data_IF_246893380455
#
_entry.id   IF_246893380455
#
_cell.length_a   1.000
_cell.length_b   1.000
_cell.length_c   1.000
_cell.angle_alpha   90.00
_cell.angle_beta   90.00
_cell.angle_gamma   90.00
#
_symmetry.space_group_name_H-M   'P 1'
#
loop_
_entity.id
_entity.type
_entity.pdbx_description
1 polymer ?
#
# COMPACT_ATOMS: atom_id res chain seq x y z
N UNK A 1 10.71 -23.54 17.15
CA UNK A 1 9.76 -22.10 16.93
C UNK A 1 9.10 -22.26 17.09
N UNK A 2 8.02 -22.07 18.38
CA UNK A 2 6.33 -22.29 18.67
C UNK A 2 5.94 -20.91 17.64
N UNK A 3 4.97 -20.99 16.63
CA UNK A 3 4.29 -20.14 15.39
C UNK A 3 3.19 -19.64 16.83
N UNK A 4 3.07 -18.12 16.24
CA UNK A 4 2.41 -17.53 17.53
C UNK A 4 1.66 -16.35 16.50
N UNK A 5 0.71 -16.39 16.79
CA UNK A 5 -0.57 -15.67 16.09
C UNK A 5 -1.01 -14.47 16.94
N UNK A 6 -0.96 -12.67 16.59
CA UNK A 6 -1.84 -11.92 16.90
C UNK A 6 -3.17 -11.59 16.36
N UNK A 7 -3.83 -11.35 17.72
CA UNK A 7 -5.02 -10.37 17.42
C UNK A 7 -5.23 -9.05 17.89
N UNK A 8 -5.34 -7.92 17.10
CA UNK A 8 -4.55 -6.59 17.06
C UNK A 8 -6.53 -6.46 17.28
N UNK A 9 -7.54 -5.68 17.73
CA UNK A 9 -8.44 -5.24 17.67
C UNK A 9 -8.13 -3.98 17.92
N UNK A 10 -9.14 -2.72 17.14
CA UNK A 10 -8.62 -1.27 16.96
C UNK A 10 -9.27 -0.80 18.46
N UNK A 11 -8.65 -0.47 19.57
CA UNK A 11 -9.23 -0.04 20.82
C UNK A 11 -9.81 1.68 20.30
N UNK A 12 -11.86 1.05 19.99
CA UNK A 12 -12.34 2.45 20.52
C UNK A 12 -12.20 3.57 21.12
N UNK A 13 -12.02 4.46 20.57
CA UNK A 13 -12.21 5.73 21.26
C UNK A 13 -11.28 6.35 22.41
N UNK A 14 -10.30 7.04 22.33
CA UNK A 14 -9.33 7.59 23.29
C UNK A 14 -8.82 8.33 22.28
N UNK A 15 -7.99 10.24 22.50
CA UNK A 15 -7.47 10.77 21.81
C UNK A 15 -5.92 10.55 22.61
N UNK A 16 -5.71 9.43 23.05
CA UNK A 16 -4.28 8.98 23.48
C UNK A 16 -3.51 8.14 22.32
N UNK A 17 -2.40 8.05 22.08
CA UNK A 17 -1.64 7.15 21.21
C UNK A 17 -1.70 5.95 22.02
N UNK A 18 -2.13 4.99 21.97
CA UNK A 18 -1.87 3.62 22.43
C UNK A 18 -0.29 3.25 22.28
N UNK A 19 0.21 2.84 23.35
CA UNK A 19 1.69 2.69 23.70
C UNK A 19 2.77 1.42 22.56
N UNK A 20 1.76 1.04 21.45
CA UNK A 20 1.98 0.59 20.48
C UNK A 20 2.51 0.80 19.30
N UNK A 21 1.33 2.10 19.03
CA UNK A 21 1.74 3.14 18.14
C UNK A 21 2.74 4.39 18.40
N UNK A 22 2.81 4.86 19.58
CA UNK A 22 3.48 5.59 20.11
C UNK A 22 4.89 4.96 19.59
N UNK A 23 5.62 3.62 19.77
CA UNK A 23 6.74 2.87 19.21
C UNK A 23 6.90 2.56 18.08
N UNK A 24 5.19 2.41 16.81
CA UNK A 24 5.89 2.79 15.25
C UNK A 24 6.05 4.21 15.07
N UNK A 25 5.67 5.16 15.66
CA UNK A 25 5.69 6.49 15.60
C UNK A 25 7.56 6.82 15.52
N UNK A 26 7.90 6.08 16.46
CA UNK A 26 9.92 6.40 17.05
C UNK A 26 10.81 5.67 16.08
N UNK A 27 10.00 4.37 15.93
CA UNK A 27 10.64 3.28 14.86
C UNK A 27 10.88 4.27 13.78
N UNK A 28 9.42 4.75 12.63
CA UNK A 28 9.68 5.50 11.86
C UNK A 28 10.18 6.77 11.99
N UNK A 29 9.85 7.58 13.09
CA UNK A 29 11.24 8.78 12.91
C UNK A 29 12.69 8.54 12.96
N UNK A 30 13.19 7.44 13.59
CA UNK A 30 14.41 6.80 13.66
C UNK A 30 14.62 6.36 11.99
N UNK A 31 14.03 5.78 11.62
CA UNK A 31 14.05 5.21 9.95
C UNK A 31 14.11 6.61 8.55
N UNK A 32 13.71 7.85 9.15
CA UNK A 32 14.36 8.62 7.87
C UNK A 32 15.13 9.67 8.73
N UNK A 33 15.68 9.19 10.33
CA UNK A 33 16.21 9.88 10.83
C UNK A 33 17.72 10.26 9.88
N UNK A 34 19.02 11.17 9.16
CA UNK A 34 19.58 11.37 9.03
C UNK A 34 21.34 10.70 9.54
N UNK A 35 21.00 10.20 10.98
CA UNK A 35 22.12 9.55 11.38
C UNK A 35 22.73 8.48 11.26
N UNK A 36 24.37 8.29 11.40
CA UNK A 36 24.67 7.27 11.20
C UNK A 36 24.38 5.97 11.84
N UNK A 37 23.75 5.87 12.73
CA UNK A 37 23.53 5.15 13.29
C UNK A 37 22.06 4.18 13.21
N UNK A 38 21.20 5.60 12.65
CA UNK A 38 19.79 4.85 12.49
C UNK A 38 19.01 3.30 12.54
N UNK A 39 19.80 2.74 11.60
CA UNK A 39 19.69 1.65 10.93
C UNK A 39 19.90 0.72 12.11
N UNK A 40 20.89 0.68 13.43
CA UNK A 40 20.81 -0.38 14.60
C UNK A 40 19.83 -0.09 15.34
N UNK A 41 19.66 1.65 15.71
CA UNK A 41 18.64 2.09 16.37
C UNK A 41 17.14 1.45 16.18
N UNK A 42 16.76 1.60 14.82
CA UNK A 42 15.71 1.02 13.98
C UNK A 42 15.47 -0.84 14.65
N UNK A 43 16.61 -1.40 14.50
CA UNK A 43 16.43 -2.64 14.59
C UNK A 43 16.10 -3.07 16.06
N UNK A 44 16.86 -2.19 17.33
CA UNK A 44 16.44 -2.26 18.58
C UNK A 44 15.30 -2.35 18.68
N UNK A 45 14.66 -0.96 18.08
CA UNK A 45 13.45 -0.25 18.84
C UNK A 45 12.59 -1.40 18.08
N UNK A 46 12.23 -1.80 16.87
CA UNK A 46 11.67 -3.21 16.27
C UNK A 46 11.44 -4.46 17.37
N UNK A 47 12.78 -4.73 18.04
CA UNK A 47 12.97 -5.81 19.38
C UNK A 47 11.74 -5.08 20.01
N UNK A 48 11.99 -4.10 20.33
CA UNK A 48 11.22 -3.45 22.12
C UNK A 48 9.42 -3.67 21.49
N UNK A 49 9.31 -3.26 20.38
CA UNK A 49 8.01 -3.07 19.77
C UNK A 49 7.56 -4.83 19.52
N UNK A 50 7.82 -5.33 19.75
CA UNK A 50 7.51 -7.14 19.20
C UNK A 50 7.37 -8.02 20.68
N UNK A 51 7.71 -7.39 21.65
CA UNK A 51 8.05 -7.43 22.74
C UNK A 51 6.77 -6.88 23.68
N UNK A 52 6.31 -5.25 23.69
CA UNK A 52 5.54 -4.93 23.85
C UNK A 52 4.08 -5.63 22.96
N UNK A 53 4.45 -6.07 21.75
CA UNK A 53 3.03 -6.68 20.84
C UNK A 53 2.51 -7.95 21.67
N UNK A 54 3.86 -8.78 21.86
CA UNK A 54 3.38 -10.03 22.60
C UNK A 54 2.90 -10.17 24.01
N UNK A 55 3.22 -8.84 24.47
CA UNK A 55 2.72 -8.51 26.30
C UNK A 55 1.23 -8.39 26.43
N UNK A 56 0.76 -7.15 25.12
CA UNK A 56 -0.37 -6.51 24.76
C UNK A 56 -1.11 -6.97 24.43
N UNK A 57 -0.76 -8.42 23.65
CA UNK A 57 -1.82 -8.56 22.25
C UNK A 57 -2.18 -10.00 22.91
N UNK A 58 -3.77 -10.46 22.60
CA UNK A 58 -3.48 -12.12 23.25
C UNK A 58 -3.36 -12.89 22.11
N UNK A 59 -2.25 -13.73 22.49
CA UNK A 59 -1.13 -14.54 21.43
C UNK A 59 -1.84 -16.16 21.19
N UNK A 60 -1.81 -16.74 20.32
CA UNK A 60 -2.08 -18.39 20.11
C UNK A 60 -1.44 -19.12 19.66
N UNK A 61 -0.31 -20.27 19.84
CA UNK A 61 -0.15 -21.00 19.08
C UNK A 61 -0.81 -21.83 17.74
N UNK A 62 -0.18 -21.46 16.77
CA UNK A 62 -0.74 -22.02 15.64
C UNK A 62 -0.11 -23.27 15.51
N UNK A 63 -1.16 -24.07 14.72
CA UNK A 63 -0.99 -25.85 14.02
C UNK A 63 -0.06 -25.33 13.34
N UNK A 64 0.83 -26.41 13.16
CA UNK A 64 1.82 -26.72 11.13
C UNK A 64 1.01 -26.59 10.28
N UNK A 65 -0.42 -27.41 10.26
CA UNK A 65 -1.43 -26.97 9.09
C UNK A 65 -1.85 -25.69 9.09
N UNK A 66 -1.84 -24.93 10.17
CA UNK A 66 -2.40 -23.06 10.08
C UNK A 66 -1.38 -22.53 9.14
N UNK A 67 -0.42 -22.69 9.72
CA UNK A 67 1.22 -21.97 9.19
C UNK A 67 1.06 -21.83 7.80
N UNK A 68 0.91 -23.78 7.69
CA UNK A 68 1.19 -23.92 5.49
C UNK A 68 0.12 -23.64 5.24
N UNK A 69 -1.02 -23.29 5.33
CA UNK A 69 -2.33 -22.67 4.53
C UNK A 69 -1.69 -21.70 4.56
N UNK A 70 -1.95 -20.76 5.80
CA UNK A 70 -1.32 -19.42 5.42
C UNK A 70 -0.31 -19.15 4.49
N UNK A 71 0.83 -20.15 4.61
CA UNK A 71 1.81 -20.01 3.73
C UNK A 71 1.72 -20.16 2.02
N UNK A 72 0.40 -21.02 2.39
CA UNK A 72 0.12 -21.08 0.83
C UNK A 72 -0.90 -19.97 -0.29
N UNK A 73 -1.65 -19.77 0.95
CA UNK A 73 -2.35 -18.86 0.83
C UNK A 73 -1.45 -17.16 0.37
N UNK A 74 -0.38 -17.11 1.21
CA UNK A 74 0.77 -16.16 1.00
C UNK A 74 1.40 -15.71 -0.40
N UNK A 75 1.88 -17.13 -0.83
CA UNK A 75 2.82 -17.60 -1.60
C UNK A 75 0.96 -17.46 -3.04
N UNK A 76 -0.05 -17.77 -2.92
CA UNK A 76 -0.90 -17.58 -4.02
C UNK A 76 -1.26 -16.27 -4.68
N UNK A 77 -1.31 -15.37 -3.19
CA UNK A 77 -1.57 -14.00 -3.66
C UNK A 77 -0.14 -13.08 -4.23
N UNK A 78 0.65 -13.61 -3.45
CA UNK A 78 2.35 -13.57 -4.40
C UNK A 78 2.06 -13.68 -5.95
N UNK A 79 1.59 -14.63 -6.48
CA UNK A 79 1.70 -15.42 -7.79
C UNK A 79 0.66 -14.59 -8.50
N UNK A 80 -0.75 -14.39 -7.64
CA UNK A 80 -1.68 -13.43 -8.37
C UNK A 80 -1.47 -12.26 -9.17
N UNK A 81 -0.90 -11.37 -8.09
CA UNK A 81 -0.34 -10.30 -7.57
C UNK A 81 0.81 -9.97 -8.51
N UNK A 82 1.64 -10.46 -9.16
CA UNK A 82 3.16 -10.63 -10.00
C UNK A 82 2.73 -11.16 -11.56
N UNK A 83 1.32 -12.01 -11.50
CA UNK A 83 0.61 -12.01 -13.06
C UNK A 83 0.10 -10.93 -13.53
N UNK A 84 -0.50 -10.17 -12.55
CA UNK A 84 -1.77 -8.58 -12.53
C UNK A 84 -0.21 -7.76 -13.32
N UNK A 85 0.52 -7.51 -12.15
CA UNK A 85 1.67 -6.35 -12.46
C UNK A 85 2.72 -6.97 -13.95
N UNK A 86 2.56 -8.07 -14.39
CA UNK A 86 3.63 -8.06 -15.99
C UNK A 86 2.42 -7.63 -16.80
N UNK A 87 1.08 -7.93 -16.97
CA UNK A 87 -0.10 -8.18 -17.70
C UNK A 87 -1.15 -7.35 -17.54
N UNK A 88 -0.72 -6.20 -16.93
CA UNK A 88 -1.68 -4.91 -16.77
C UNK A 88 -1.76 -4.10 -18.06
N UNK A 89 -1.17 -4.18 -18.24
CA UNK A 89 -1.49 -3.32 -19.84
C UNK A 89 -2.13 -3.93 -20.92
N UNK A 90 -2.35 -5.44 -20.92
CA UNK A 90 -2.68 -5.90 -21.76
C UNK A 90 -3.96 -6.26 -21.54
N UNK A 91 -4.86 -7.11 -22.37
CA UNK A 91 -6.54 -7.77 -22.13
C UNK A 91 -6.42 -8.76 -20.92
N UNK A 92 -6.43 -8.23 -19.86
CA UNK A 92 -6.69 -9.18 -18.68
C UNK A 92 -7.79 -9.77 -18.49
N UNK A 93 -8.23 -11.33 -18.51
CA UNK A 93 -9.21 -12.23 -17.87
C UNK A 93 -8.79 -12.75 -17.30
N UNK A 94 -9.75 -12.84 -16.07
CA UNK A 94 -10.01 -13.74 -14.81
C UNK A 94 -10.01 -15.45 -15.77
N UNK A 95 -10.33 -15.80 -16.40
CA UNK A 95 -10.48 -16.83 -17.26
C UNK A 95 -8.86 -16.93 -17.63
N UNK A 96 -8.25 -16.12 -17.77
CA UNK A 96 -6.54 -16.42 -18.49
C UNK A 96 -6.35 -16.77 -17.37
N UNK A 97 -6.16 -16.02 -16.32
CA UNK A 97 -5.47 -16.46 -14.92
C UNK A 97 -5.97 -17.43 -13.91
N UNK A 98 -7.16 -18.05 -14.36
CA UNK A 98 -7.55 -19.63 -13.84
C UNK A 98 -6.63 -20.65 -14.45
N UNK A 99 -6.92 -20.24 -15.87
CA UNK A 99 -5.94 -21.16 -16.59
C UNK A 99 -4.37 -21.36 -16.89
N UNK A 100 -3.89 -20.29 -16.36
CA UNK A 100 -2.77 -20.18 -15.94
C UNK A 100 -1.96 -20.66 -14.44
N UNK A 101 -3.37 -20.60 -13.67
CA UNK A 101 -3.31 -21.55 -12.20
C UNK A 101 -3.39 -22.48 -11.87
N UNK A 102 -4.01 -23.07 -12.91
CA UNK A 102 -4.47 -24.69 -12.58
C UNK A 102 -5.84 -24.60 -11.89
N UNK A 103 -6.67 -23.38 -12.10
CA UNK A 103 -8.12 -23.01 -11.23
C UNK A 103 -9.00 -23.18 -11.89
N UNK A 104 -10.26 -23.43 -10.89
CA UNK A 104 -11.26 -22.83 -11.80
C UNK A 104 -11.78 -21.45 -11.06
N UNK A 105 -12.86 -21.27 -12.23
CA UNK A 105 -13.35 -19.48 -12.23
C UNK A 105 -14.15 -19.36 -11.28
N UNK A 106 -14.91 -20.33 -10.43
CA UNK A 106 -15.57 -19.65 -9.15
C UNK A 106 -14.80 -19.50 -8.42
N UNK A 107 -13.87 -20.97 -7.80
CA UNK A 107 -12.97 -20.73 -6.75
C UNK A 107 -11.87 -19.45 -6.80
N UNK A 108 -11.69 -19.06 -7.95
CA UNK A 108 -10.16 -17.85 -8.22
C UNK A 108 -11.06 -16.56 -7.91
N UNK A 109 -12.52 -16.47 -8.08
CA UNK A 109 -13.26 -15.35 -8.14
C UNK A 109 -13.52 -15.01 -6.90
N UNK A 110 -13.33 -16.08 -5.78
CA UNK A 110 -13.73 -16.15 -4.87
C UNK A 110 -12.81 -15.75 -4.02
N UNK A 111 -11.92 -16.40 -4.18
CA UNK A 111 -10.39 -16.18 -3.49
C UNK A 111 -10.00 -14.66 -3.37
N UNK A 112 -10.08 -14.27 -4.81
CA UNK A 112 -9.56 -13.15 -5.15
C UNK A 112 -10.53 -12.36 -3.98
N UNK A 113 -12.07 -11.71 -4.09
CA UNK A 113 -12.71 -10.89 -3.44
C UNK A 113 -12.26 -10.94 -2.09
N UNK A 114 -11.99 -12.32 -1.66
CA UNK A 114 -11.65 -12.68 0.04
C UNK A 114 -10.20 -12.28 0.35
N UNK A 115 -9.34 -12.49 -0.91
CA UNK A 115 -7.91 -11.60 -0.37
C UNK A 115 -7.78 -10.35 -0.76
N UNK A 116 -8.09 -10.10 -1.41
CA UNK A 116 -7.79 -7.85 -1.84
C UNK A 116 -9.12 -7.46 -1.56
N UNK A 117 -9.81 -7.67 -1.29
CA UNK A 117 -11.21 -7.24 -0.65
C UNK A 117 -11.93 -6.51 -1.51
N UNK A 118 -11.58 -7.00 -3.18
CA UNK A 118 -12.55 -6.19 -4.27
C UNK A 118 -12.53 -7.42 -5.59
N UNK A 119 -13.32 -6.83 -6.59
CA UNK A 119 -13.40 -7.90 -7.61
C UNK A 119 -12.16 -7.68 -8.41
N UNK A 120 -11.88 -8.86 -9.51
CA UNK A 120 -10.42 -8.86 -10.20
C UNK A 120 -10.69 -7.40 -10.90
N UNK A 121 -11.78 -7.43 -11.45
CA UNK A 121 -12.21 -5.93 -12.64
C UNK A 121 -11.33 -5.04 -12.19
N UNK A 122 -11.96 -4.47 -10.67
CA UNK A 122 -12.13 -3.38 -9.86
C UNK A 122 -10.48 -2.98 -9.40
N UNK A 123 -10.14 -4.86 -9.30
CA UNK A 123 -8.16 -4.31 -8.85
C UNK A 123 -7.82 -4.36 -9.81
N UNK A 124 -7.47 -4.82 -11.08
CA UNK A 124 -6.81 -4.28 -12.13
C UNK A 124 -7.27 -2.63 -13.02
N UNK A 125 -8.44 -2.39 -12.42
CA UNK A 125 -8.80 -1.50 -12.75
C UNK A 125 -8.12 -0.18 -11.78
N UNK A 126 -7.68 -0.41 -10.50
CA UNK A 126 -7.48 0.19 -9.56
C UNK A 126 -5.77 0.45 -9.86
N UNK A 127 -5.23 -0.64 -10.14
CA UNK A 127 -3.79 -0.43 -10.90
C UNK A 127 -3.29 0.25 -11.87
N UNK A 128 -4.28 0.16 -12.65
CA UNK A 128 -4.17 0.82 -14.03
C UNK A 128 -4.13 2.38 -13.36
N UNK A 129 -5.16 2.65 -13.02
CA UNK A 129 -5.56 3.99 -12.74
C UNK A 129 -3.89 4.46 -11.98
N UNK A 130 -3.54 3.66 -11.10
CA UNK A 130 -2.26 3.83 -10.64
C UNK A 130 -0.50 3.85 -10.86
N UNK A 131 -0.71 3.55 -12.03
CA UNK A 131 0.59 3.40 -13.28
C UNK A 131 0.13 4.91 -13.94
N UNK A 132 -1.00 5.02 -14.60
CA UNK A 132 -1.55 6.02 -15.13
C UNK A 132 -1.20 7.34 -14.25
N UNK A 133 -1.32 7.41 -12.77
CA UNK A 133 -0.76 8.34 -12.34
C UNK A 133 0.94 8.78 -12.36
N UNK A 134 1.40 7.90 -11.93
CA UNK A 134 3.00 7.92 -12.39
C UNK A 134 3.25 8.53 -13.45
N UNK A 135 2.47 7.82 -14.56
CA UNK A 135 2.86 8.58 -15.92
C UNK A 135 2.34 9.64 -16.09
N UNK A 136 1.17 10.43 -15.46
CA UNK A 136 0.76 11.57 -15.19
C UNK A 136 1.92 12.62 -14.78
N UNK A 137 2.73 12.32 -13.80
CA UNK A 137 3.82 13.23 -12.88
C UNK A 137 5.68 13.32 -13.50
N UNK A 138 5.17 12.02 -13.81
CA UNK A 138 6.65 11.64 -14.70
C UNK A 138 7.07 11.99 -16.08
N UNK A 139 5.76 12.12 -17.09
CA UNK A 139 5.99 12.41 -18.38
C UNK A 139 5.05 13.36 -19.06
N UNK A 140 5.33 13.67 -20.21
CA UNK A 140 4.89 14.82 -21.10
C UNK A 140 3.84 14.05 -21.71
N UNK A 141 3.66 12.63 -21.74
CA UNK A 141 2.88 11.69 -22.99
C UNK A 141 1.67 12.49 -22.51
N UNK A 142 0.75 12.03 -23.78
CA UNK A 142 -0.49 12.56 -23.95
C UNK A 142 -1.35 12.01 -23.14
N UNK A 143 -2.63 12.40 -22.78
CA UNK A 143 -3.81 11.42 -21.97
C UNK A 143 -4.12 9.99 -22.63
N UNK A 144 -4.31 10.06 -23.97
CA UNK A 144 -4.12 8.83 -24.62
C UNK A 144 -3.40 8.16 -24.88
N UNK A 145 -1.90 8.75 -24.93
CA UNK A 145 -0.80 7.70 -24.73
C UNK A 145 -0.82 6.88 -23.26
N UNK A 146 -1.13 7.83 -22.45
CA UNK A 146 -0.44 7.28 -21.14
C UNK A 146 -1.94 6.33 -20.84
N UNK A 147 -3.53 6.39 -21.50
CA UNK A 147 -4.55 5.74 -20.94
C UNK A 147 -4.31 4.15 -22.09
N UNK A 148 -3.43 4.28 -23.48
CA UNK A 148 -3.19 3.04 -24.26
C UNK A 148 -1.71 2.59 -22.91
N UNK A 149 -0.98 2.53 -22.96
CA UNK A 149 -0.75 2.41 -22.22
C UNK A 149 -0.37 1.92 -20.62
N UNK A 150 -1.21 2.03 -19.89
CA UNK A 150 -1.97 1.50 -18.54
C UNK A 150 -3.09 0.26 -18.88
N UNK A 151 -3.17 0.02 -20.48
CA UNK A 151 -4.41 -1.01 -20.66
C UNK A 151 -5.74 -0.70 -21.01
N UNK A 152 -6.21 0.67 -21.00
CA UNK A 152 -7.51 1.21 -21.09
C UNK A 152 -7.70 0.88 -22.19
N UNK A 153 -9.02 0.15 -22.84
CA UNK A 153 -9.89 0.42 -24.28
C UNK A 153 -9.57 1.59 -24.51
N UNK A 154 -10.29 2.28 -23.88
CA UNK A 154 -10.24 3.96 -24.52
C UNK A 154 -10.03 5.15 -23.31
N UNK A 155 -10.50 6.34 -23.73
CA UNK A 155 -10.01 7.42 -22.73
C UNK A 155 -11.25 7.71 -22.01
N UNK A 156 -12.61 6.93 -22.76
CA UNK A 156 -13.43 7.52 -21.75
C UNK A 156 -13.32 6.76 -20.37
N UNK A 157 -13.18 5.41 -20.72
CA UNK A 157 -13.12 4.07 -19.58
C UNK A 157 -11.72 4.85 -18.61
N UNK A 158 -10.92 5.41 -19.36
CA UNK A 158 -9.66 5.94 -18.22
C UNK A 158 -9.95 6.99 -17.44
N UNK A 159 -10.54 8.16 -18.03
CA UNK A 159 -10.88 9.31 -17.52
C UNK A 159 -12.31 9.27 -16.13
N UNK A 160 -13.02 8.03 -16.33
CA UNK A 160 -14.08 7.93 -15.57
C UNK A 160 -13.46 7.07 -14.31
N UNK A 161 -12.28 5.92 -14.64
CA UNK A 161 -12.17 4.97 -13.57
C UNK A 161 -10.62 5.95 -12.62
N UNK A 162 -10.19 7.26 -13.40
CA UNK A 162 -9.34 7.86 -12.83
C UNK A 162 -9.81 8.79 -12.44
N UNK A 163 -10.69 9.17 -12.43
CA UNK A 163 -11.63 10.40 -11.17
C UNK A 163 -12.32 9.79 -10.19
N UNK A 164 -12.71 8.15 -10.50
CA UNK A 164 -13.89 7.52 -9.60
C UNK A 164 -12.46 7.29 -8.39
N UNK A 165 -11.19 7.42 -8.55
CA UNK A 165 -9.98 6.87 -7.67
C UNK A 165 -9.34 8.17 -7.33
N UNK A 166 -9.21 8.85 -7.45
CA UNK A 166 -8.95 9.92 -7.36
C UNK A 166 -9.59 11.40 -7.00
N UNK A 167 -10.86 11.36 -7.20
CA UNK A 167 -11.08 12.70 -7.40
C UNK A 167 -11.60 13.64 -7.93
N UNK A 168 -10.20 13.62 -9.02
CA UNK A 168 -10.58 14.75 -10.25
C UNK A 168 -10.18 13.83 -11.66
N UNK A 169 -10.11 14.88 -12.61
CA UNK A 169 -9.40 13.89 -14.01
C UNK A 169 -8.06 14.04 -13.85
N UNK A 170 -7.78 12.97 -15.24
CA UNK A 170 -6.38 13.10 -15.05
C UNK A 170 -5.47 14.62 -15.72
N UNK A 171 -6.68 15.36 -16.41
CA UNK A 171 -5.60 16.24 -16.62
C UNK A 171 -5.95 17.52 -15.68
N UNK A 172 -6.87 17.19 -14.84
CA UNK A 172 -6.61 18.03 -13.58
C UNK A 172 -5.40 17.78 -12.73
N UNK A 173 -5.38 16.13 -12.45
CA UNK A 173 -4.74 15.99 -11.52
C UNK A 173 -3.06 16.38 -11.87
N UNK A 174 -2.47 16.01 -13.43
CA UNK A 174 -1.83 16.79 -14.08
C UNK A 174 -1.57 18.28 -13.55
N UNK A 175 -2.80 19.26 -14.01
CA UNK A 175 -1.97 20.62 -13.77
C UNK A 175 -1.94 21.06 -12.53
N UNK A 176 -2.80 20.47 -11.02
CA UNK A 176 -2.61 20.72 -10.10
C UNK A 176 -1.29 20.23 -9.44
N UNK A 177 -0.52 18.82 -9.79
CA UNK A 177 0.88 18.61 -9.85
C UNK A 177 1.66 19.62 -10.65
N UNK A 178 1.94 20.27 -11.80
CA UNK A 178 2.45 20.89 -12.40
C UNK A 178 2.57 22.74 -11.21
N UNK A 179 1.29 23.12 -10.52
CA UNK A 179 1.13 24.20 -9.59
C UNK A 179 2.43 24.17 -8.95
N UNK A 180 1.88 22.58 -8.05
CA UNK A 180 2.73 22.66 -6.75
C UNK A 180 4.52 22.31 -7.04
N UNK A 181 4.81 22.22 -7.91
CA UNK A 181 6.21 21.52 -8.46
C UNK A 181 7.23 22.79 -7.57
N UNK A 182 7.04 23.19 -6.63
CA UNK A 182 8.36 23.06 -5.91
C UNK A 182 8.99 22.12 -5.64
N UNK A 183 8.51 20.81 -5.58
CA UNK A 183 9.31 19.52 -5.34
C UNK A 183 10.05 19.25 -6.44
N UNK A 184 11.22 18.79 -6.46
CA UNK A 184 12.47 18.28 -7.26
C UNK A 184 12.01 17.11 -8.00
N UNK A 185 11.73 16.33 -9.23
CA UNK A 185 11.52 15.16 -9.88
C UNK A 185 12.69 14.02 -9.17
N UNK A 186 11.75 13.69 -8.28
CA UNK A 186 12.42 12.47 -7.57
C UNK A 186 12.09 11.03 -8.59
N UNK A 187 13.76 10.27 -9.12
CA UNK A 187 13.72 9.08 -9.52
C UNK A 187 12.52 8.07 -8.51
N UNK A 188 11.49 7.98 -8.96
CA UNK A 188 10.74 6.99 -8.92
C UNK A 188 11.38 5.61 -8.96
N UNK A 189 11.84 4.75 -8.08
CA UNK A 189 11.61 3.74 -8.07
C UNK A 189 9.99 3.00 -8.02
N UNK A 190 9.73 2.05 -8.51
CA UNK A 190 8.08 1.88 -8.93
C UNK A 190 7.71 0.63 -7.73
N UNK A 191 7.28 1.24 -6.82
CA UNK A 191 6.45 0.56 -5.72
C UNK A 191 5.21 1.12 -5.57
N UNK A 192 4.10 0.20 -5.13
CA UNK A 192 2.71 0.36 -5.04
C UNK A 192 2.32 0.92 -3.84
N UNK A 193 3.59 2.11 -3.53
CA UNK A 193 3.38 2.72 -1.81
C UNK A 193 3.39 4.14 -1.90
N UNK A 194 2.45 4.77 -1.64
CA UNK A 194 2.87 6.53 -1.57
C UNK A 194 4.31 7.03 -0.94
N UNK A 195 5.40 7.13 -1.46
CA UNK A 195 6.43 7.39 -0.38
C UNK A 195 6.65 8.76 -0.23
N UNK A 196 6.12 9.25 0.68
CA UNK A 196 6.34 11.02 1.28
C UNK A 196 7.97 10.77 1.13
N UNK A 197 8.37 12.00 0.31
CA UNK A 197 10.13 12.45 0.40
C UNK A 197 10.14 12.04 2.05
N UNK A 198 11.57 11.59 2.30
CA UNK A 198 12.09 11.91 4.24
C UNK A 198 11.87 12.72 4.26
N UNK A 199 11.93 13.82 3.96
CA UNK A 199 11.53 15.36 4.69
C UNK A 199 9.77 15.22 5.04
N UNK A 200 9.39 14.70 4.42
CA UNK A 200 7.99 14.68 3.77
C UNK A 200 7.49 14.16 5.50
N UNK A 201 7.73 12.94 5.65
CA UNK A 201 7.38 12.02 6.08
C UNK A 201 8.13 12.18 8.10
N UNK A 202 8.65 12.92 7.88
CA UNK A 202 9.75 13.81 8.98
C UNK A 202 8.82 14.53 9.55
N UNK A 203 8.32 15.38 9.02
CA UNK A 203 7.52 16.68 8.97
C UNK A 203 6.12 16.23 9.31
N UNK A 204 5.25 14.94 9.04
CA UNK A 204 4.37 14.49 9.30
C UNK A 204 4.47 13.65 10.54
N UNK A 205 5.40 13.18 10.90
CA UNK A 205 5.24 11.87 11.90
C UNK A 205 6.12 13.06 13.19
N UNK A 206 6.60 14.39 12.70
CA UNK A 206 6.94 15.36 13.92
C UNK A 206 5.47 16.20 14.58
N UNK A 207 4.25 16.33 13.76
CA UNK A 207 3.52 16.87 14.26
C UNK A 207 2.63 15.72 14.89
N UNK A 208 3.16 14.33 14.56
CA UNK A 208 1.97 13.89 15.86
C UNK A 208 2.58 13.36 16.93
N UNK A 209 4.24 13.78 17.12
CA UNK A 209 4.57 13.39 18.19
C UNK A 209 4.43 14.54 19.15
N UNK A 210 4.17 15.62 18.41
CA UNK A 210 4.48 17.14 19.41
C UNK A 210 3.19 16.76 20.55
N UNK A 211 3.16 17.75 21.43
CA UNK A 211 2.43 17.15 22.42
C UNK A 211 1.17 18.45 22.47
N UNK A 212 0.09 18.20 22.19
CA UNK A 212 -1.16 18.51 21.97
C UNK A 212 -0.89 20.37 22.74
N UNK A 213 -1.17 21.43 21.61
CA UNK A 213 -1.02 22.83 22.53
C UNK A 213 -1.66 22.76 24.00
N UNK A 214 -0.72 23.26 24.70
CA UNK A 214 -1.40 23.59 25.98
C UNK A 214 -2.35 24.86 25.92
N UNK A 215 -3.96 24.51 26.27
CA UNK A 215 -4.66 25.54 25.98
C UNK A 215 -4.62 26.18 27.56
N UNK A 216 -4.29 27.83 27.18
CA UNK A 216 -4.49 28.50 28.46
C UNK A 216 -5.32 28.28 28.67
N UNK A 217 -5.84 28.40 30.07
CA UNK A 217 -6.52 28.29 31.18
C UNK A 217 -6.81 29.89 31.33
#
# INVERSE_FOLDING_TARGET
MENIEFSLSPAAGGDEISPLAASLLEIARTYFSPEEYAPLRCAGLICLFFEQLLEAAPTRCISEKERQSSANRAQRIRTISGYIDRHYSEKLLLTDLARELGLTMGYLSAFFKSAFGLSFQSYVRKLRCEKARQLLLCTDLSLLDISLACGFSDLKYFNQGFAQQFGCSPRQYRLDAQRDSHTPRQDFTFTTQEFLSPSASRDVLEKYLSPPPRIPG
#
